data_IF_436720590681
#
_entry.id   IF_436720590681
#
_cell.length_a   1.000
_cell.length_b   1.000
_cell.length_c   1.000
_cell.angle_alpha   90.00
_cell.angle_beta   90.00
_cell.angle_gamma   90.00
#
_symmetry.space_group_name_H-M   'P 1'
#
loop_
_entity.id
_entity.type
_entity.pdbx_description
1 polymer ?
#
# COMPACT_ATOMS: atom_id res chain seq x y z
N UNK A 1 1.92 16.43 -16.80
CA UNK A 1 0.98 16.28 -17.74
C UNK A 1 0.11 16.76 -17.09
N UNK A 2 -0.98 17.35 -17.51
CA UNK A 2 -2.74 17.93 -17.59
C UNK A 2 -3.21 17.21 -17.94
N UNK A 3 -4.06 16.92 -16.65
CA UNK A 3 -5.47 16.16 -17.05
C UNK A 3 -5.94 16.49 -16.99
N UNK A 4 -7.25 16.16 -18.40
CA UNK A 4 -8.45 16.78 -18.68
C UNK A 4 -9.48 16.20 -17.79
N UNK A 5 -10.79 16.18 -17.88
CA UNK A 5 -12.04 15.91 -17.55
C UNK A 5 -12.34 14.83 -17.81
N UNK A 6 -11.77 14.35 -19.45
CA UNK A 6 -12.14 12.42 -20.06
C UNK A 6 -11.46 11.50 -19.35
N UNK A 7 -10.11 12.13 -18.78
CA UNK A 7 -9.06 11.44 -18.64
C UNK A 7 -9.27 10.77 -16.92
N UNK A 8 -9.94 12.05 -15.95
CA UNK A 8 -10.12 12.12 -14.84
C UNK A 8 -11.46 10.72 -14.62
N UNK A 9 -12.48 11.21 -16.07
CA UNK A 9 -14.05 9.99 -15.68
C UNK A 9 -12.44 8.39 -16.31
N UNK A 10 -11.85 8.14 -17.20
CA UNK A 10 -11.47 6.90 -17.08
C UNK A 10 -10.56 6.48 -16.37
N UNK A 11 -9.57 7.39 -15.14
CA UNK A 11 -9.63 6.67 -14.12
C UNK A 11 -10.30 6.15 -13.31
N UNK A 12 -11.27 7.39 -12.77
CA UNK A 12 -12.59 6.94 -12.00
C UNK A 12 -13.27 5.76 -12.22
N UNK A 13 -13.55 5.10 -14.07
CA UNK A 13 -13.57 4.23 -13.86
C UNK A 13 -13.17 2.85 -13.79
N UNK A 14 -11.49 2.95 -14.02
CA UNK A 14 -10.85 1.85 -14.01
C UNK A 14 -10.40 1.96 -12.60
N UNK A 15 -10.30 2.50 -11.65
CA UNK A 15 -10.69 2.45 -9.97
C UNK A 15 -11.59 1.80 -9.61
N UNK A 16 -12.65 2.08 -9.97
CA UNK A 16 -14.14 1.08 -9.70
C UNK A 16 -13.95 0.07 -10.00
N UNK A 17 -13.31 -0.57 -10.92
CA UNK A 17 -13.54 -1.79 -12.08
C UNK A 17 -12.22 -1.68 -13.23
N UNK A 18 -10.95 -2.26 -12.85
CA UNK A 18 -9.66 -2.60 -13.64
C UNK A 18 -10.09 -3.45 -14.89
N UNK A 19 -11.20 -3.88 -14.72
CA UNK A 19 -11.20 -5.27 -16.03
C UNK A 19 -12.40 -4.60 -16.85
N UNK A 20 -12.86 -3.49 -16.87
CA UNK A 20 -14.21 -2.73 -17.39
C UNK A 20 -13.14 -3.29 -19.20
N UNK A 21 -13.79 -3.32 -20.41
CA UNK A 21 -13.53 -3.37 -21.49
C UNK A 21 -13.12 -1.65 -22.32
N UNK A 22 -12.20 -1.98 -23.01
CA UNK A 22 -12.00 -0.31 -23.60
C UNK A 22 -13.56 0.15 -24.34
N UNK A 23 -14.17 -0.90 -24.59
CA UNK A 23 -15.48 -0.36 -25.31
C UNK A 23 -16.12 0.49 -24.10
N UNK A 24 -16.41 -0.75 -23.02
CA UNK A 24 -17.74 -0.11 -22.24
C UNK A 24 -16.97 1.33 -21.88
N UNK A 25 -15.80 1.44 -21.39
CA UNK A 25 -15.06 2.90 -21.04
C UNK A 25 -15.66 3.60 -22.24
N UNK A 26 -15.12 3.63 -23.61
CA UNK A 26 -15.75 4.15 -24.64
C UNK A 26 -16.91 4.84 -24.25
N UNK A 27 -18.10 3.89 -24.07
CA UNK A 27 -19.39 3.92 -24.36
C UNK A 27 -19.91 4.90 -22.98
N UNK A 28 -19.18 4.86 -21.95
CA UNK A 28 -18.99 5.86 -20.66
C UNK A 28 -18.57 7.33 -20.94
N UNK A 29 -17.59 7.49 -21.84
CA UNK A 29 -17.30 8.47 -21.56
C UNK A 29 -17.02 9.35 -23.10
N UNK A 30 -18.08 8.47 -24.02
CA UNK A 30 -18.82 9.14 -25.50
C UNK A 30 -17.66 8.99 -26.34
N UNK A 31 -16.31 8.59 -26.24
CA UNK A 31 -15.21 8.61 -26.98
C UNK A 31 -14.72 7.04 -27.76
N UNK A 32 -14.65 7.04 -29.05
CA UNK A 32 -13.80 5.62 -29.71
C UNK A 32 -12.95 5.16 -28.63
N UNK A 33 -13.01 3.79 -29.01
CA UNK A 33 -12.70 2.31 -28.39
C UNK A 33 -10.93 2.71 -28.50
N UNK A 34 -10.97 3.11 -29.85
CA UNK A 34 -9.30 3.46 -29.96
C UNK A 34 -8.71 4.77 -29.35
N UNK A 35 -10.00 5.63 -29.03
CA UNK A 35 -9.22 7.29 -27.89
C UNK A 35 -9.28 7.28 -26.66
N UNK A 36 -10.05 5.54 -26.28
CA UNK A 36 -9.89 5.56 -25.00
C UNK A 36 -8.17 4.52 -24.83
N UNK A 37 -7.91 3.56 -25.70
CA UNK A 37 -6.80 2.70 -25.47
C UNK A 37 -5.84 3.66 -25.44
N UNK A 38 -5.91 5.01 -26.62
CA UNK A 38 -4.61 5.64 -26.51
C UNK A 38 -4.54 6.72 -25.38
N UNK A 39 -5.56 6.84 -24.53
CA UNK A 39 -5.52 7.90 -23.16
C UNK A 39 -5.30 6.39 -21.92
N UNK A 40 -5.49 5.48 -21.91
CA UNK A 40 -5.32 4.63 -21.13
C UNK A 40 -3.49 4.42 -21.27
N UNK A 41 -3.26 4.29 -22.92
CA UNK A 41 -1.80 4.00 -22.62
C UNK A 41 -0.75 5.24 -22.23
N UNK A 42 -1.42 6.30 -22.66
CA UNK A 42 -0.78 7.65 -22.26
C UNK A 42 -0.55 7.80 -20.71
N UNK A 43 -1.67 7.54 -20.00
CA UNK A 43 -1.77 7.44 -18.36
C UNK A 43 -0.77 6.57 -17.75
N UNK A 44 -0.39 5.46 -17.98
CA UNK A 44 0.47 4.30 -17.72
C UNK A 44 1.92 4.44 -18.36
N UNK A 45 2.00 5.53 -19.94
CA UNK A 45 3.16 5.78 -19.83
C UNK A 45 3.99 6.80 -19.10
N UNK A 46 2.69 7.62 -18.76
CA UNK A 46 3.39 9.19 -17.44
C UNK A 46 3.66 8.30 -16.17
N UNK A 47 3.26 7.33 -15.57
CA UNK A 47 3.41 6.69 -14.38
C UNK A 47 2.02 7.32 -13.47
N UNK A 48 0.90 7.79 -14.18
CA UNK A 48 -0.14 7.94 -13.47
C UNK A 48 -0.84 6.69 -12.95
N UNK A 49 -1.10 5.79 -14.04
CA UNK A 49 -1.44 4.35 -13.70
C UNK A 49 -0.23 3.87 -13.19
N UNK A 50 0.44 3.28 -12.38
CA UNK A 50 1.01 2.80 -12.37
C UNK A 50 1.54 1.13 -12.13
N UNK A 51 0.37 0.29 -11.62
CA UNK A 51 -0.32 -0.90 -11.42
C UNK A 51 -1.83 -1.25 -11.62
N UNK A 52 -2.27 -2.56 -11.94
CA UNK A 52 -3.66 -2.62 -12.01
C UNK A 52 -2.97 -4.12 -10.72
N UNK A 53 -4.34 -4.05 -9.56
CA UNK A 53 -3.98 -5.03 -8.65
C UNK A 53 -5.75 -5.16 -8.32
N UNK A 54 -5.61 -6.35 -7.40
CA UNK A 54 -6.50 -7.16 -6.70
C UNK A 54 -6.88 -7.13 -5.39
N UNK A 55 -7.78 -6.74 -4.82
CA UNK A 55 -8.21 -6.96 -3.62
C UNK A 55 -8.89 -8.26 -3.32
N UNK A 56 -7.49 -8.53 -2.20
CA UNK A 56 -7.19 -10.37 -1.91
C UNK A 56 -8.09 -9.91 -0.23
N UNK A 57 -8.88 -10.96 0.35
CA UNK A 57 -9.65 -11.09 1.60
C UNK A 57 -8.62 -11.88 2.31
N UNK A 58 -8.44 -11.16 2.98
CA UNK A 58 -7.08 -11.29 4.18
C UNK A 58 -7.66 -12.42 5.20
N UNK A 59 -8.98 -12.65 4.99
CA UNK A 59 -9.64 -13.68 6.00
C UNK A 59 -9.42 -15.21 5.58
N UNK A 60 -9.40 -15.38 4.35
CA UNK A 60 -9.10 -16.79 3.17
C UNK A 60 -8.04 -16.31 3.72
N UNK A 61 -6.68 -15.58 3.73
CA UNK A 61 -5.22 -16.16 3.47
C UNK A 61 -4.95 -15.86 4.74
N UNK A 62 -5.93 -16.03 6.25
CA UNK A 62 -5.13 -16.26 7.12
C UNK A 62 -4.57 -14.70 7.72
N UNK A 63 -4.65 -14.08 6.84
CA UNK A 63 -3.89 -12.88 7.10
C UNK A 63 -4.63 -11.63 7.79
N UNK A 64 -5.74 -12.22 8.91
CA UNK A 64 -6.78 -10.79 9.40
C UNK A 64 -6.68 -10.05 10.31
N UNK A 65 -5.13 -10.72 11.39
CA UNK A 65 -4.85 -10.06 12.50
C UNK A 65 -3.93 -8.67 12.08
N UNK A 66 -4.45 -7.78 12.04
CA UNK A 66 -3.76 -6.26 11.69
C UNK A 66 -3.18 -5.39 12.97
N UNK A 67 -2.30 -5.18 12.86
CA UNK A 67 -0.88 -4.25 13.97
C UNK A 67 -0.55 -2.84 13.30
N UNK A 68 -0.55 -1.96 13.53
CA UNK A 68 0.47 -1.10 13.72
C UNK A 68 1.47 -1.06 14.30
N UNK A 69 2.85 -1.17 13.80
CA UNK A 69 4.11 -1.20 15.08
C UNK A 69 4.64 0.07 14.48
N UNK A 70 4.89 0.90 15.81
CA UNK A 70 5.69 2.04 15.44
C UNK A 70 6.93 2.02 16.01
N UNK A 71 8.18 2.26 15.23
CA UNK A 71 9.67 1.92 15.64
C UNK A 71 10.43 2.77 15.67
N UNK A 72 11.08 3.31 17.13
CA UNK A 72 11.91 4.14 16.87
C UNK A 72 13.81 3.52 17.16
N UNK A 73 14.14 4.20 16.71
CA UNK A 73 15.62 3.78 15.78
C UNK A 73 16.67 4.09 17.39
N UNK A 74 17.76 3.68 17.41
CA UNK A 74 18.43 4.22 18.53
C UNK A 74 19.15 5.26 18.03
N UNK A 75 19.68 5.50 16.62
CA UNK A 75 20.16 6.73 16.15
C UNK A 75 20.12 6.72 14.49
N UNK A 76 19.96 8.21 13.96
CA UNK A 76 19.32 8.35 12.66
C UNK A 76 20.67 8.86 11.50
N UNK A 77 21.74 8.23 12.08
CA UNK A 77 22.61 7.99 10.77
C UNK A 77 21.77 7.81 9.68
N UNK A 78 22.59 8.14 8.34
CA UNK A 78 22.03 7.63 7.20
C UNK A 78 22.26 6.04 7.04
N UNK A 79 23.10 5.50 6.83
CA UNK A 79 23.55 4.13 6.95
C UNK A 79 22.77 3.14 7.45
N UNK A 80 22.75 3.46 8.55
CA UNK A 80 21.55 2.57 9.63
C UNK A 80 19.96 3.04 9.09
N UNK A 81 19.64 3.83 8.71
CA UNK A 81 18.16 4.59 8.42
C UNK A 81 17.91 3.22 6.94
N UNK A 82 18.98 3.30 5.94
CA UNK A 82 18.83 2.52 4.77
C UNK A 82 18.91 0.98 5.04
N UNK A 83 20.09 0.75 6.43
CA UNK A 83 19.87 -0.82 6.38
C UNK A 83 18.77 -1.06 6.94
N UNK A 84 17.93 -0.36 8.01
CA UNK A 84 16.67 -0.77 8.49
C UNK A 84 15.67 -0.69 7.43
N UNK A 85 15.71 0.23 6.52
CA UNK A 85 14.64 0.28 5.27
C UNK A 85 14.67 -1.35 4.37
N UNK A 86 16.10 -1.60 4.37
CA UNK A 86 16.82 -2.70 3.38
C UNK A 86 15.72 -3.63 4.21
N UNK A 87 15.97 -3.92 5.28
CA UNK A 87 15.76 -5.27 6.10
C UNK A 87 14.13 -5.26 6.32
N UNK A 88 13.64 -4.50 6.38
CA UNK A 88 11.82 -4.22 6.43
C UNK A 88 11.38 -4.83 5.70
N UNK A 89 12.19 -4.38 4.21
CA UNK A 89 11.06 -4.58 2.55
C UNK A 89 11.42 -5.96 2.50
N UNK A 90 12.06 -6.67 3.48
CA UNK A 90 12.24 -8.16 3.11
C UNK A 90 11.39 -8.88 3.62
N UNK A 91 10.53 -8.39 4.89
CA UNK A 91 9.69 -9.05 6.23
C UNK A 91 7.85 -9.12 5.37
N UNK A 92 7.89 -10.26 4.92
CA UNK A 92 6.73 -10.46 4.19
C UNK A 92 5.45 -10.63 5.11
N UNK A 93 5.28 -10.14 6.29
CA UNK A 93 4.25 -9.72 7.28
C UNK A 93 3.87 -7.94 7.25
N UNK A 94 4.71 -7.58 6.91
CA UNK A 94 5.15 -5.96 6.71
C UNK A 94 4.65 -5.48 5.58
N UNK A 95 3.42 -4.86 5.30
CA UNK A 95 2.58 -4.54 3.53
C UNK A 95 2.94 -3.38 3.51
N UNK A 96 3.37 -2.38 4.51
CA UNK A 96 3.54 -1.10 4.33
C UNK A 96 4.66 -0.49 5.47
N UNK A 97 5.59 0.83 5.19
CA UNK A 97 6.49 0.72 6.22
C UNK A 97 6.47 2.63 5.45
N UNK A 98 6.52 3.18 6.46
CA UNK A 98 6.06 4.74 6.52
C UNK A 98 7.33 5.34 7.76
N UNK A 99 8.09 6.24 6.82
CA UNK A 99 9.30 7.02 7.44
C UNK A 99 8.65 8.15 8.24
N UNK A 100 8.06 8.53 9.36
CA UNK A 100 7.37 9.63 9.39
C UNK A 100 8.12 10.39 10.84
N UNK A 101 7.39 11.60 10.89
CA UNK A 101 7.86 12.65 11.74
C UNK A 101 7.08 12.51 13.26
N UNK A 102 8.08 12.90 14.69
CA UNK A 102 7.45 12.79 15.94
C UNK A 102 7.81 11.61 16.76
N UNK A 103 7.49 10.65 17.62
CA UNK A 103 7.77 9.94 19.09
C UNK A 103 8.43 9.13 17.96
N UNK A 104 8.18 8.60 17.07
CA UNK A 104 8.40 7.63 16.50
C UNK A 104 9.36 7.70 14.96
N UNK A 105 10.00 6.88 14.72
CA UNK A 105 10.70 7.04 13.52
C UNK A 105 10.11 6.44 11.97
N UNK A 106 9.21 5.45 12.56
CA UNK A 106 8.41 4.56 11.44
C UNK A 106 6.83 3.57 12.13
N UNK A 107 6.37 3.57 11.32
CA UNK A 107 4.89 3.06 11.41
C UNK A 107 4.70 2.16 10.15
N UNK A 108 5.07 0.16 10.68
CA UNK A 108 4.95 -0.09 10.09
C UNK A 108 3.50 -1.00 9.76
N UNK A 109 2.49 -1.20 8.80
CA UNK A 109 1.66 -1.85 9.14
C UNK A 109 1.61 -3.56 8.62
N UNK A 110 1.34 -4.50 9.45
CA UNK A 110 1.87 -5.91 9.75
C UNK A 110 0.76 -6.51 9.64
N UNK A 111 0.58 -7.96 8.81
CA UNK A 111 -0.59 -8.74 8.45
C UNK A 111 0.00 -9.78 9.29
N UNK A 112 -0.45 -10.25 9.97
CA UNK A 112 -0.79 -11.84 10.40
C UNK A 112 -1.87 -12.80 10.85
N UNK A 113 -1.79 -14.34 11.32
CA UNK A 113 -2.74 -15.02 11.35
C UNK A 113 -3.29 -14.26 12.53
N UNK A 114 -2.57 -14.63 13.53
CA UNK A 114 -2.93 -14.02 15.26
C UNK A 114 -1.60 -13.85 15.94
N UNK A 115 -2.54 -13.44 17.24
CA UNK A 115 -1.43 -12.91 18.47
C UNK A 115 -0.13 -14.21 18.59
N UNK A 116 -0.54 -15.22 18.08
CA UNK A 116 0.99 -16.22 18.44
C UNK A 116 2.28 -15.79 17.32
N UNK A 117 1.56 -15.74 16.06
CA UNK A 117 2.16 -15.30 15.30
C UNK A 117 2.88 -13.90 15.06
N UNK A 118 1.95 -12.89 15.60
CA UNK A 118 2.54 -11.39 15.85
C UNK A 118 3.78 -11.91 16.70
N UNK A 119 3.31 -12.26 17.88
CA UNK A 119 4.52 -12.65 18.73
C UNK A 119 5.85 -13.18 18.23
N UNK A 120 5.84 -14.15 17.83
CA UNK A 120 7.22 -14.98 16.51
C UNK A 120 7.44 -13.81 15.69
N UNK A 121 6.79 -12.92 14.84
CA UNK A 121 6.97 -11.98 14.21
C UNK A 121 8.19 -11.09 14.67
N UNK A 122 7.65 -10.53 15.78
CA UNK A 122 8.53 -9.71 17.04
C UNK A 122 9.26 -9.99 17.00
N UNK A 123 9.81 -10.79 17.85
CA UNK A 123 10.58 -11.92 18.85
C UNK A 123 11.92 -12.31 17.55
N UNK A 124 11.42 -13.04 16.55
CA UNK A 124 12.55 -13.33 15.59
C UNK A 124 12.79 -12.80 14.45
N UNK A 125 11.90 -11.54 14.15
CA UNK A 125 12.30 -10.63 13.05
C UNK A 125 12.39 -9.18 12.82
N UNK A 126 11.39 -8.50 13.51
CA UNK A 126 11.21 -7.20 14.00
C UNK A 126 12.35 -6.46 14.76
N UNK A 127 12.42 -7.38 15.92
CA UNK A 127 13.36 -7.01 17.56
C UNK A 127 14.48 -7.69 16.91
N UNK A 128 14.90 -8.17 16.04
CA UNK A 128 16.45 -8.69 15.67
C UNK A 128 16.97 -8.41 14.89
N UNK A 129 16.32 -6.91 13.90
CA UNK A 129 17.10 -6.17 13.10
C UNK A 129 17.72 -5.12 14.27
N UNK A 130 18.70 -4.70 13.70
CA UNK A 130 19.61 -4.15 14.26
C UNK A 130 19.20 -2.48 14.25
N UNK A 131 19.71 -1.59 15.32
CA UNK A 131 19.44 -0.04 15.82
C UNK A 131 18.11 -0.09 16.17
N UNK A 132 17.18 -0.76 16.23
CA UNK A 132 15.80 -0.54 16.94
C UNK A 132 15.98 -0.24 18.30
N UNK A 133 15.45 0.79 18.42
CA UNK A 133 15.45 0.96 19.98
C UNK A 133 14.81 0.80 20.53
N UNK A 134 13.07 1.25 20.51
CA UNK A 134 11.81 0.89 20.89
C UNK A 134 10.77 0.80 19.84
N UNK A 135 9.93 -0.29 20.35
CA UNK A 135 8.42 -0.58 19.88
C UNK A 135 7.42 -0.13 20.68
N UNK A 136 6.20 0.33 19.58
CA UNK A 136 5.10 0.05 20.22
C UNK A 136 4.22 -0.29 19.68
N UNK A 137 2.97 -1.50 20.11
CA UNK A 137 2.15 -2.43 18.79
C UNK A 137 1.34 -1.83 19.23
N UNK A 138 0.22 -1.15 18.11
CA UNK A 138 -1.09 -0.66 18.27
C UNK A 138 -2.49 -1.63 17.66
N UNK A 139 -2.93 -2.84 18.41
CA UNK A 139 -3.90 -3.53 17.61
C UNK A 139 -5.34 -3.06 16.97
N UNK A 140 -5.04 -3.22 15.98
CA UNK A 140 -6.52 -2.57 15.11
C UNK A 140 -7.66 -3.98 15.41
N UNK A 141 -8.33 -3.14 16.04
CA UNK A 141 -9.50 -3.56 16.51
C UNK A 141 -10.30 -4.31 15.07
N UNK A 142 -11.03 -2.73 14.70
CA UNK A 142 -11.81 -2.68 13.25
C UNK A 142 -11.08 -1.51 12.76
N UNK A 143 -11.42 -2.03 11.23
CA UNK A 143 -11.45 -1.34 10.39
C UNK A 143 -12.26 -0.55 9.45
N UNK A 144 -12.71 0.70 9.80
CA UNK A 144 -13.58 1.48 9.50
C UNK A 144 -14.08 2.10 8.12
N UNK A 145 -12.85 2.44 7.57
CA UNK A 145 -12.99 2.94 5.87
C UNK A 145 -11.53 1.76 5.79
N UNK A 146 -11.60 1.64 4.67
CA UNK A 146 -10.11 1.02 3.98
C UNK A 146 -10.89 1.01 2.46
N UNK A 147 -10.97 2.16 1.95
CA UNK A 147 -10.54 2.73 0.61
C UNK A 147 -9.69 2.78 -0.03
N UNK A 148 -9.59 2.21 -1.32
CA UNK A 148 -8.36 3.06 -2.67
C UNK A 148 -8.65 3.53 -3.21
N UNK A 149 -9.32 3.88 -3.83
CA UNK A 149 -10.48 4.95 -4.09
C UNK A 149 -10.01 5.86 -3.94
N UNK A 150 -9.40 6.75 -4.84
CA UNK A 150 -9.33 8.37 -4.53
C UNK A 150 -10.34 8.90 -5.61
N UNK A 151 -10.91 9.76 -5.13
CA UNK A 151 -12.14 10.85 -5.81
C UNK A 151 -11.54 11.43 -6.59
N UNK A 152 -11.04 11.72 -7.73
CA UNK A 152 -10.67 12.78 -8.56
C UNK A 152 -11.64 13.59 -9.13
#
# INVERSE_FOLDING_TARGET
MTLDTTDIRILNLLQKDAKQTHKLIADQVNLSVTAVYERIKKLEKNQLIKAYTIEVDNKILERNFMVFCHVKLVHHKQEMINEFENEVKKLPEVLECFHVSGDYDYILKVFVKDMDAFREFMVKKLTSLNHIGSTHSSFVINSVKNSRIHEL
#
